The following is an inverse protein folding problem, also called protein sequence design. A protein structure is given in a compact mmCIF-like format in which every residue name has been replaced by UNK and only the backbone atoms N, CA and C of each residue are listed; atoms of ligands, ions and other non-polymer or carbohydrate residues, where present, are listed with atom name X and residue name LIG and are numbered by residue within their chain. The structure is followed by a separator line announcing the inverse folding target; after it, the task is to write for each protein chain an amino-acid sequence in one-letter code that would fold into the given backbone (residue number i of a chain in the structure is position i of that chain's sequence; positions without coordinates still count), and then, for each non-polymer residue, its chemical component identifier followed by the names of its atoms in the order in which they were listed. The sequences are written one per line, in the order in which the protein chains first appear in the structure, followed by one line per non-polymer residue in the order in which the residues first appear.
data_IF_263043941448
#
_entry.id   IF_263043941448
#
_cell.length_a   1.000
_cell.length_b   1.000
_cell.length_c   1.000
_cell.angle_alpha   90.00
_cell.angle_beta   90.00
_cell.angle_gamma   90.00
#
_symmetry.space_group_name_H-M   'P 1'
#
loop_
_entity.id
_entity.type
_entity.pdbx_description
1 polymer ?
#
# COMPACT_ATOMS: atom_id res chain seq x y z
N UNK A 1 12.97 18.46 12.60
CA UNK A 1 12.04 17.54 11.74
C UNK A 1 12.31 16.59 12.92
N UNK A 2 11.45 15.91 14.06
CA UNK A 2 11.38 14.68 14.60
C UNK A 2 11.47 13.96 13.83
N UNK A 3 12.24 12.85 13.44
CA UNK A 3 11.88 11.68 12.91
C UNK A 3 10.88 10.94 13.62
N UNK A 4 9.62 10.06 13.11
CA UNK A 4 9.18 9.08 13.92
C UNK A 4 9.72 8.04 14.73
N UNK A 5 9.70 8.18 15.95
CA UNK A 5 10.52 7.50 16.94
C UNK A 5 9.23 5.93 16.68
N UNK A 6 9.73 4.78 16.06
CA UNK A 6 9.57 3.90 16.33
C UNK A 6 8.90 3.32 17.93
N UNK A 7 7.47 2.66 17.68
CA UNK A 7 7.04 2.39 19.43
C UNK A 7 7.67 1.13 20.07
N UNK A 8 8.27 1.84 21.45
CA UNK A 8 8.66 0.57 22.32
C UNK A 8 9.99 0.03 21.49
N UNK A 9 10.89 0.81 21.04
CA UNK A 9 12.15 0.30 20.28
C UNK A 9 13.28 -0.27 20.96
N UNK A 10 13.39 0.17 21.96
CA UNK A 10 14.10 -0.43 23.12
C UNK A 10 13.63 -1.58 23.79
N UNK A 11 12.60 -2.26 24.11
CA UNK A 11 11.86 -3.18 24.44
C UNK A 11 11.91 -4.33 23.62
N UNK A 12 11.58 -3.90 22.05
CA UNK A 12 11.36 -4.95 21.02
C UNK A 12 13.06 -5.20 20.58
N UNK A 13 14.17 -4.44 20.73
CA UNK A 13 15.39 -4.81 20.45
C UNK A 13 15.49 -5.67 21.72
N UNK A 14 15.32 -5.97 23.37
CA UNK A 14 15.70 -6.40 24.19
C UNK A 14 14.82 -8.11 23.68
N UNK A 15 13.60 -7.95 23.33
CA UNK A 15 12.65 -9.55 22.77
C UNK A 15 13.62 -9.85 22.18
N UNK A 16 13.76 -8.64 20.50
CA UNK A 16 14.76 -9.62 19.51
C UNK A 16 15.89 -10.29 19.61
N UNK A 17 17.00 -9.85 20.61
CA UNK A 17 17.70 -10.50 21.01
C UNK A 17 17.77 -11.69 21.72
N UNK A 18 16.53 -11.61 22.47
CA UNK A 18 16.28 -12.70 23.35
C UNK A 18 15.84 -13.99 22.48
N UNK A 19 14.88 -13.60 21.63
CA UNK A 19 14.24 -14.52 20.75
C UNK A 19 15.12 -14.90 19.90
N UNK A 20 16.78 -14.27 19.52
CA UNK A 20 17.76 -14.79 18.50
C UNK A 20 18.66 -15.63 19.30
N UNK A 21 18.55 -15.51 20.58
CA UNK A 21 19.81 -16.22 21.67
C UNK A 21 18.87 -17.49 22.08
N UNK A 22 17.54 -17.80 21.89
CA UNK A 22 16.92 -18.88 22.12
C UNK A 22 16.60 -19.76 21.02
N UNK A 23 15.83 -19.18 19.97
CA UNK A 23 15.34 -20.01 18.84
C UNK A 23 16.53 -19.86 17.57
N UNK A 24 17.50 -19.05 17.48
CA UNK A 24 17.95 -18.04 16.35
C UNK A 24 17.02 -18.17 14.85
N UNK A 25 17.40 -19.12 13.74
CA UNK A 25 16.56 -19.34 12.71
C UNK A 25 15.24 -20.62 12.78
N UNK A 26 15.49 -20.93 14.22
CA UNK A 26 13.91 -21.73 14.10
C UNK A 26 12.71 -21.12 14.18
N UNK A 27 11.61 -21.93 13.99
CA UNK A 27 10.45 -21.47 14.31
C UNK A 27 9.86 -21.48 15.66
N UNK A 28 9.15 -20.38 16.21
CA UNK A 28 8.65 -20.28 17.40
C UNK A 28 7.37 -19.99 17.96
N UNK A 29 6.90 -20.22 19.27
CA UNK A 29 5.46 -19.19 19.61
C UNK A 29 5.84 -19.06 21.13
N UNK A 30 5.03 -17.52 21.28
CA UNK A 30 5.02 -16.59 22.18
C UNK A 30 4.93 -17.32 23.52
N UNK A 31 4.74 -18.73 23.75
CA UNK A 31 4.34 -19.29 24.58
C UNK A 31 5.84 -20.40 25.12
N UNK A 32 6.40 -20.59 23.85
CA UNK A 32 7.92 -21.28 24.31
C UNK A 32 8.70 -20.42 24.70
N UNK A 33 8.76 -19.21 23.61
CA UNK A 33 9.53 -17.92 24.51
C UNK A 33 9.60 -17.75 25.75
N UNK A 34 8.44 -17.63 26.33
CA UNK A 34 8.16 -17.36 27.53
C UNK A 34 8.70 -18.21 29.00
N UNK A 35 8.12 -19.41 28.16
CA UNK A 35 8.75 -20.82 29.04
C UNK A 35 10.68 -20.98 29.50
N UNK A 36 11.36 -20.35 27.99
CA UNK A 36 12.76 -20.27 28.09
C UNK A 36 13.00 -19.27 28.43
N UNK A 37 12.35 -17.78 28.51
CA UNK A 37 12.97 -16.85 29.11
C UNK A 37 12.73 -16.71 30.94
N UNK A 38 12.27 -17.15 31.22
CA UNK A 38 11.56 -17.87 32.91
C UNK A 38 12.49 -18.70 33.27
N UNK A 39 13.04 -19.69 32.41
CA UNK A 39 14.24 -20.70 32.50
C UNK A 39 15.59 -20.06 32.75
N UNK A 40 15.56 -19.20 32.24
CA UNK A 40 17.01 -18.38 32.38
C UNK A 40 17.38 -17.24 33.39
N UNK A 41 16.03 -16.91 33.98
CA UNK A 41 15.90 -16.38 34.86
C UNK A 41 15.94 -15.21 34.69
N UNK A 42 15.94 -14.65 33.14
CA UNK A 42 16.19 -13.35 32.91
C UNK A 42 15.04 -12.47 32.73
N UNK A 43 15.64 -11.18 32.79
CA UNK A 43 14.81 -10.36 33.72
C UNK A 43 13.33 -9.89 32.99
N UNK A 44 11.87 -10.88 33.62
CA UNK A 44 10.85 -11.21 32.75
C UNK A 44 9.52 -9.80 32.92
N UNK A 45 10.57 -8.71 33.78
CA UNK A 45 9.42 -7.74 33.90
C UNK A 45 9.42 -6.99 32.96
N UNK A 46 10.09 -7.06 31.62
CA UNK A 46 9.24 -6.30 30.36
C UNK A 46 8.35 -7.26 29.87
N UNK A 47 7.76 -8.74 30.33
CA UNK A 47 6.96 -9.42 30.04
C UNK A 47 5.59 -9.40 30.69
N UNK A 48 5.75 -8.14 31.82
CA UNK A 48 4.74 -7.92 32.63
C UNK A 48 3.73 -6.27 32.59
N UNK A 49 2.61 -6.63 31.81
CA UNK A 49 1.93 -5.45 31.53
C UNK A 49 0.61 -5.76 30.51
N UNK A 50 1.76 -5.94 29.06
CA UNK A 50 0.63 -6.02 28.15
C UNK A 50 0.65 -7.47 27.19
N UNK A 51 2.01 -8.31 27.77
CA UNK A 51 2.43 -9.47 27.52
C UNK A 51 3.01 -9.49 26.04
N UNK A 52 4.01 -10.27 25.96
CA UNK A 52 5.08 -10.81 25.14
C UNK A 52 4.68 -10.57 24.15
N UNK A 53 3.42 -10.73 23.68
CA UNK A 53 2.74 -10.93 22.15
C UNK A 53 2.71 -9.79 21.44
N UNK A 54 2.59 -8.16 22.15
CA UNK A 54 2.46 -6.90 21.76
C UNK A 54 4.11 -6.82 21.03
N UNK A 55 5.14 -7.05 21.49
CA UNK A 55 6.46 -7.00 21.18
C UNK A 55 6.83 -8.06 19.92
N UNK A 56 6.03 -8.86 20.05
CA UNK A 56 6.38 -10.02 18.79
C UNK A 56 5.66 -9.47 17.45
N UNK A 57 4.35 -8.51 17.89
CA UNK A 57 3.27 -8.08 17.21
C UNK A 57 4.14 -6.85 16.46
N UNK A 58 5.32 -6.74 16.88
CA UNK A 58 5.50 -4.68 16.74
C UNK A 58 6.98 -5.36 16.04
N UNK A 59 7.11 -6.62 16.39
CA UNK A 59 8.47 -7.07 15.58
C UNK A 59 8.29 -7.47 14.15
N UNK A 60 7.16 -7.86 13.82
CA UNK A 60 6.50 -8.48 12.95
C UNK A 60 6.43 -7.47 12.14
N UNK A 61 5.51 -6.34 12.55
CA UNK A 61 5.50 -5.11 12.11
C UNK A 61 6.52 -4.32 11.50
N UNK A 62 8.16 -4.59 12.29
CA UNK A 62 9.18 -4.48 12.33
C UNK A 62 10.01 -4.69 11.02
N UNK A 63 9.22 -5.68 10.39
CA UNK A 63 10.04 -7.03 9.45
C UNK A 63 11.11 -7.65 9.98
N UNK A 64 11.52 -7.67 11.63
CA UNK A 64 12.32 -8.22 12.14
C UNK A 64 11.76 -10.26 12.31
N UNK A 65 10.66 -9.90 12.36
CA UNK A 65 10.34 -11.67 12.59
C UNK A 65 9.40 -11.75 10.98
N UNK A 66 8.85 -13.03 10.97
CA UNK A 66 7.62 -12.81 9.97
C UNK A 66 6.90 -14.06 10.77
N UNK A 67 5.46 -13.99 10.74
CA UNK A 67 4.56 -14.82 10.42
C UNK A 67 4.66 -16.33 10.14
N UNK A 68 4.56 -17.51 10.12
CA UNK A 68 5.43 -18.33 9.62
C UNK A 68 4.11 -19.40 9.20
N UNK A 69 2.72 -19.56 10.77
CA UNK A 69 1.75 -20.37 9.99
C UNK A 69 1.01 -19.88 11.30
N UNK A 70 -0.25 -19.58 11.88
CA UNK A 70 -0.62 -19.73 12.80
C UNK A 70 -0.35 -18.58 13.56
N UNK A 71 0.20 -19.28 15.26
CA UNK A 71 0.94 -18.24 16.08
C UNK A 71 2.41 -18.77 16.20
N UNK A 72 3.10 -18.95 15.27
CA UNK A 72 4.29 -19.29 14.99
C UNK A 72 4.97 -18.43 14.13
N UNK A 73 6.07 -18.05 14.72
CA UNK A 73 7.20 -16.87 13.97
C UNK A 73 8.96 -17.52 13.59
N UNK A 74 9.21 -16.67 12.92
CA UNK A 74 10.72 -16.83 12.92
C UNK A 74 11.60 -15.37 12.85
N UNK A 75 12.54 -15.35 13.10
CA UNK A 75 13.49 -14.94 12.61
C UNK A 75 13.96 -14.34 11.23
N UNK A 76 13.35 -13.10 10.76
CA UNK A 76 13.82 -13.08 9.26
C UNK A 76 15.23 -12.56 9.10
N UNK A 77 15.08 -11.11 10.13
CA UNK A 77 16.29 -10.64 9.80
C UNK A 77 17.64 -11.03 10.87
N UNK A 78 18.73 -11.35 10.53
CA UNK A 78 19.66 -11.81 11.65
C UNK A 78 20.64 -10.82 12.38
N UNK A 79 20.70 -10.34 13.52
CA UNK A 79 21.59 -9.45 14.48
C UNK A 79 23.26 -9.00 13.44
N UNK A 80 23.62 -10.54 12.79
CA UNK A 80 24.91 -10.56 12.64
C UNK A 80 24.98 -10.07 11.15
N UNK A 81 23.62 -9.69 9.78
CA UNK A 81 23.91 -9.59 8.80
C UNK A 81 23.84 -7.54 8.89
N UNK A 82 24.45 -7.18 7.41
CA UNK A 82 24.64 -5.93 7.22
C UNK A 82 23.04 -5.53 6.72
N UNK A 83 23.27 -4.20 7.30
CA UNK A 83 22.05 -3.15 6.85
C UNK A 83 21.31 -3.35 5.33
N UNK A 84 22.59 -3.79 4.36
CA UNK A 84 22.19 -3.71 3.00
C UNK A 84 20.85 -5.11 3.12
N UNK A 85 21.72 -6.23 3.46
CA UNK A 85 20.77 -7.99 3.64
C UNK A 85 19.52 -7.16 4.12
N UNK A 86 19.71 -6.80 5.15
CA UNK A 86 17.93 -6.66 5.77
C UNK A 86 16.61 -5.44 4.94
N UNK A 87 17.51 -4.89 3.85
CA UNK A 87 16.77 -3.58 2.88
C UNK A 87 16.01 -4.87 1.89
N UNK A 88 17.56 -5.71 1.78
CA UNK A 88 16.53 -6.72 0.49
C UNK A 88 16.03 -7.90 1.17
N UNK A 89 15.74 -8.13 2.41
CA UNK A 89 14.98 -8.87 2.59
C UNK A 89 13.32 -7.92 3.25
N UNK A 90 13.52 -6.86 3.65
CA UNK A 90 11.95 -6.06 3.47
C UNK A 90 11.43 -5.49 1.91
N UNK A 91 12.41 -5.66 1.19
CA UNK A 91 11.71 -5.43 -0.18
C UNK A 91 10.60 -6.21 -0.49
N UNK A 92 10.71 -7.16 -0.14
CA UNK A 92 9.30 -8.33 -1.03
C UNK A 92 7.88 -7.57 -0.57
N UNK A 93 8.22 -7.70 1.18
CA UNK A 93 7.25 -6.81 2.45
C UNK A 93 6.88 -5.65 1.82
N UNK A 94 7.34 -4.84 1.73
CA UNK A 94 6.71 -3.11 1.11
C UNK A 94 6.32 -3.84 -0.65
N UNK A 95 6.52 -3.73 -1.41
CA UNK A 95 6.38 -4.32 -2.30
C UNK A 95 4.76 -5.20 -2.54
N UNK A 96 4.63 -6.23 -1.10
CA UNK A 96 3.51 -7.17 -1.25
C UNK A 96 2.20 -6.31 -0.50
N UNK A 97 2.64 -5.23 0.55
CA UNK A 97 1.97 -4.22 0.93
C UNK A 97 1.71 -3.29 -0.22
N UNK A 98 2.39 -2.45 -0.72
CA UNK A 98 2.30 -1.56 -1.73
C UNK A 98 1.23 -2.03 -2.59
N UNK A 99 1.15 -3.46 -3.05
CA UNK A 99 0.66 -4.05 -4.20
C UNK A 99 -0.97 -4.31 -3.43
N UNK A 100 -0.88 -5.02 -1.99
CA UNK A 100 -2.39 -4.90 -1.25
C UNK A 100 -3.07 -3.70 -1.07
N UNK A 101 -2.28 -2.46 -1.17
CA UNK A 101 -2.95 -1.30 -1.39
C UNK A 101 -3.38 -0.25 -2.10
N UNK A 102 -2.44 -0.79 -3.59
CA UNK A 102 -3.49 -0.47 -4.77
C UNK A 102 -4.44 -1.13 -5.22
N UNK A 103 -4.36 -2.29 -5.13
CA UNK A 103 -5.51 -3.39 -5.14
C UNK A 103 -6.80 -2.91 -3.88
N UNK A 104 -6.65 -2.71 -3.50
CA UNK A 104 -7.61 -2.29 -2.31
C UNK A 104 -7.86 -0.80 -2.60
N UNK A 105 -7.26 -0.07 -3.25
CA UNK A 105 -7.57 1.13 -3.92
C UNK A 105 -8.23 0.76 -5.06
N UNK A 106 -8.27 -0.29 -6.36
CA UNK A 106 -9.21 -0.43 -7.50
C UNK A 106 -10.35 -1.12 -6.47
N UNK A 107 -10.44 -1.95 -5.85
CA UNK A 107 -11.71 -3.08 -5.13
C UNK A 107 -12.43 -1.45 -4.73
N UNK A 108 -12.29 -0.73 -3.93
CA UNK A 108 -12.82 0.49 -3.24
C UNK A 108 -13.58 0.99 -4.42
N UNK A 109 -13.37 1.27 -5.57
CA UNK A 109 -13.70 2.15 -6.59
C UNK A 109 -14.99 0.50 -7.29
N UNK A 110 -14.95 -0.31 -7.18
CA UNK A 110 -15.92 -1.86 -7.37
C UNK A 110 -17.18 -1.51 -6.59
N UNK A 111 -16.74 -0.74 -5.15
CA UNK A 111 -18.33 -1.23 -4.22
C UNK A 111 -19.26 0.43 -4.27
N UNK A 112 -19.44 0.40 -5.50
CA UNK A 112 -20.32 1.08 -5.60
C UNK A 112 -20.87 2.81 -5.52
N UNK A 113 -19.63 3.23 -5.14
CA UNK A 113 -19.74 4.62 -4.81
C UNK A 113 -18.52 5.34 -5.37
N UNK A 114 -18.11 5.11 -6.89
CA UNK A 114 -17.06 5.43 -7.45
C UNK A 114 -16.51 6.84 -7.36
N UNK A 115 -15.41 7.54 -6.88
CA UNK A 115 -14.95 8.70 -6.20
C UNK A 115 -15.35 9.47 -6.89
N UNK A 116 -15.74 10.46 -6.74
CA UNK A 116 -16.38 11.71 -7.63
C UNK A 116 -14.98 13.10 -7.14
N UNK A 117 -14.29 13.61 -8.11
CA UNK A 117 -14.31 14.71 -8.50
C UNK A 117 -14.56 16.08 -9.08
N UNK A 118 -14.99 17.09 -7.82
CA UNK A 118 -15.04 18.63 -8.48
C UNK A 118 -14.07 19.69 -9.38
N UNK A 119 -14.02 19.72 -10.38
CA UNK A 119 -13.60 20.67 -11.28
C UNK A 119 -14.07 21.86 -11.23
N UNK A 120 -13.82 23.05 -11.69
CA UNK A 120 -14.68 24.21 -11.73
C UNK A 120 -16.14 24.35 -11.54
N UNK A 121 -16.69 23.23 -10.94
CA UNK A 121 -17.97 23.65 -10.17
C UNK A 121 -19.10 22.01 -11.08
N UNK A 122 -18.15 21.18 -11.88
CA UNK A 122 -18.31 20.26 -12.90
C UNK A 122 -18.28 19.01 -11.68
N UNK A 123 -18.89 18.07 -11.91
CA UNK A 123 -18.38 16.97 -10.97
C UNK A 123 -18.47 15.46 -11.62
N UNK A 124 -16.97 15.17 -11.76
CA UNK A 124 -16.36 13.79 -12.85
C UNK A 124 -16.15 12.74 -11.92
N UNK A 125 -16.63 11.60 -12.62
CA UNK A 125 -16.12 10.08 -11.89
C UNK A 125 -14.60 9.86 -12.17
N UNK A 126 -13.91 9.72 -10.86
CA UNK A 126 -12.52 10.04 -10.92
C UNK A 126 -12.19 8.01 -11.41
N UNK A 127 -11.67 8.27 -12.18
CA UNK A 127 -10.73 6.64 -12.43
C UNK A 127 -9.05 6.54 -12.27
N UNK A 128 -8.64 5.84 -12.18
CA UNK A 128 -7.15 5.84 -11.61
C UNK A 128 -6.53 4.71 -12.22
N UNK A 129 -5.35 5.30 -13.28
CA UNK A 129 -4.54 4.46 -14.17
C UNK A 129 -3.59 4.80 -13.77
N UNK A 130 -2.74 3.35 -13.26
CA UNK A 130 -0.86 3.20 -12.86
C UNK A 130 -0.37 2.83 -14.01
N UNK A 131 0.74 2.37 -13.53
CA UNK A 131 1.75 1.43 -14.47
C UNK A 131 1.15 0.24 -14.59
N UNK A 132 0.99 -0.10 -15.78
CA UNK A 132 0.30 -1.90 -16.48
C UNK A 132 -1.30 -1.47 -16.49
N UNK A 133 -1.94 -0.69 -15.94
CA UNK A 133 -3.29 -0.29 -16.43
C UNK A 133 -3.64 -0.42 -18.08
N UNK A 134 -4.10 -1.76 -18.45
CA UNK A 134 -4.22 -1.77 -20.09
C UNK A 134 -5.56 -0.58 -20.62
N UNK A 135 -5.45 -0.09 -21.73
CA UNK A 135 -5.85 0.95 -22.04
C UNK A 135 -7.53 0.08 -22.09
N UNK A 136 -7.57 -0.96 -22.82
CA UNK A 136 -8.77 -1.64 -22.73
C UNK A 136 -9.88 -1.65 -21.49
N UNK A 137 -9.37 -1.82 -20.53
CA UNK A 137 -10.01 -1.71 -19.41
C UNK A 137 -10.32 -0.76 -18.68
N UNK A 138 -9.43 0.06 -18.76
CA UNK A 138 -9.96 1.60 -18.27
C UNK A 138 -11.59 1.98 -19.45
N UNK A 139 -11.24 1.67 -20.98
CA UNK A 139 -12.16 1.68 -21.89
C UNK A 139 -13.62 1.27 -21.42
N UNK A 140 -13.53 -0.20 -20.87
CA UNK A 140 -14.54 -0.88 -20.36
C UNK A 140 -14.99 -0.71 -18.73
N UNK A 141 -13.93 0.50 -17.94
CA UNK A 141 -14.24 0.89 -16.84
C UNK A 141 -15.24 2.14 -17.08
N UNK A 142 -14.97 2.81 -18.20
CA UNK A 142 -15.73 4.24 -18.32
C UNK A 142 -16.99 4.28 -19.14
N UNK A 143 -17.20 2.91 -19.81
CA UNK A 143 -18.71 2.13 -20.33
C UNK A 143 -19.62 1.77 -19.62
N UNK A 144 -18.82 1.03 -18.06
CA UNK A 144 -19.68 0.72 -16.87
C UNK A 144 -19.93 1.75 -16.16
N UNK A 145 -20.24 3.11 -16.33
CA UNK A 145 -20.18 4.07 -15.99
C UNK A 145 -21.88 4.69 -15.70
N UNK A 146 -22.85 4.12 -15.20
CA UNK A 146 -24.62 4.69 -15.35
C UNK A 146 -24.66 5.89 -15.47
N UNK A 147 -23.84 6.97 -14.56
CA UNK A 147 -24.27 8.03 -14.18
C UNK A 147 -22.81 8.97 -14.03
N UNK A 148 -22.49 9.01 -15.41
CA UNK A 148 -21.56 10.08 -15.80
C UNK A 148 -21.11 11.36 -14.95
N UNK A 149 -22.13 11.91 -14.33
CA UNK A 149 -22.25 13.39 -14.40
C UNK A 149 -22.23 14.34 -15.14
N UNK A 150 -20.99 15.08 -14.88
CA UNK A 150 -20.35 15.79 -16.10
C UNK A 150 -19.34 14.84 -16.97
N UNK A 151 -18.89 13.98 -16.31
CA UNK A 151 -17.66 13.17 -17.09
C UNK A 151 -16.86 12.48 -16.38
N UNK A 152 -15.17 12.12 -17.24
CA UNK A 152 -14.74 11.06 -16.14
C UNK A 152 -13.45 11.88 -15.98
N UNK A 153 -12.64 11.86 -14.81
CA UNK A 153 -11.57 12.30 -14.49
C UNK A 153 -10.37 10.98 -14.32
N UNK A 154 -9.84 10.94 -14.80
CA UNK A 154 -8.64 9.98 -15.17
C UNK A 154 -7.31 10.63 -14.06
N UNK A 155 -6.62 9.33 -13.47
CA UNK A 155 -5.95 10.39 -12.24
C UNK A 155 -4.53 9.50 -12.33
N UNK A 156 -3.30 10.06 -12.13
CA UNK A 156 -2.06 9.10 -12.33
C UNK A 156 -0.83 9.71 -11.48
N UNK A 157 0.18 9.06 -11.32
CA UNK A 157 1.35 9.71 -10.72
C UNK A 157 1.55 10.44 -12.16
N UNK A 158 2.15 11.79 -12.09
CA UNK A 158 2.54 12.38 -12.77
C UNK A 158 3.68 12.09 -13.83
N UNK A 159 4.10 10.98 -13.79
CA UNK A 159 5.47 10.21 -14.50
C UNK A 159 4.23 9.59 -15.80
N UNK A 160 3.19 9.23 -15.21
CA UNK A 160 2.39 8.58 -16.60
C UNK A 160 1.34 9.56 -16.70
N UNK A 161 1.96 11.19 -17.34
CA UNK A 161 0.83 12.00 -18.12
C UNK A 161 0.56 11.34 -19.19
N UNK A 162 1.73 10.76 -19.90
CA UNK A 162 1.52 10.93 -21.29
C UNK A 162 0.61 9.54 -21.57
N UNK A 163 0.57 8.24 -21.21
CA UNK A 163 0.02 7.30 -20.92
C UNK A 163 -1.14 7.58 -20.48
N UNK A 164 -1.86 8.44 -19.70
CA UNK A 164 -2.81 8.93 -19.51
C UNK A 164 -3.55 9.49 -20.76
N UNK A 165 -2.24 10.53 -21.38
CA UNK A 165 -2.76 11.16 -22.86
C UNK A 165 -3.38 10.74 -23.76
N UNK A 166 -2.88 9.03 -23.77
CA UNK A 166 -2.67 8.15 -24.78
C UNK A 166 -4.67 7.43 -24.57
N UNK A 167 -4.55 7.26 -23.69
CA UNK A 167 -6.35 6.42 -23.17
C UNK A 167 -7.12 7.70 -22.98
N UNK A 168 -7.04 9.23 -22.72
CA UNK A 168 -8.19 9.88 -23.38
C UNK A 168 -8.24 10.24 -24.95
N UNK A 169 -7.21 10.01 -25.11
CA UNK A 169 -7.26 9.50 -26.78
C UNK A 169 -7.95 8.82 -27.71
N UNK A 170 -7.66 7.51 -27.32
CA UNK A 170 -8.47 6.53 -26.99
C UNK A 170 -9.86 6.90 -27.48
N UNK A 171 -9.99 7.05 -26.01
CA UNK A 171 -11.78 7.13 -25.44
C UNK A 171 -12.25 8.16 -26.83
N UNK A 172 -11.49 9.71 -27.46
CA UNK A 172 -12.23 10.67 -27.25
C UNK A 172 -12.81 9.85 -28.64
N UNK A 173 -11.40 9.09 -29.54
CA UNK A 173 -11.88 8.32 -30.72
C UNK A 173 -12.79 7.31 -30.81
N UNK A 174 -12.99 6.71 -30.12
CA UNK A 174 -14.15 5.61 -30.24
C UNK A 174 -15.39 6.35 -29.82
N UNK A 175 -15.84 5.80 -31.46
CA UNK A 175 -17.51 6.17 -31.83
C UNK A 175 -18.12 5.16 -31.61
N UNK A 176 -19.05 4.62 -30.52
CA UNK A 176 -19.96 3.85 -30.89
C UNK A 176 -21.36 4.16 -30.66
N UNK A 177 -22.41 3.81 -31.47
CA UNK A 177 -23.55 3.77 -31.81
C UNK A 177 -24.18 3.82 -30.41
N UNK A 178 -23.78 3.93 -29.40
CA UNK A 178 -24.97 3.82 -28.10
C UNK A 178 -24.15 5.40 -26.77
N UNK A 179 -22.82 5.87 -27.49
CA UNK A 179 -22.56 6.78 -26.59
C UNK A 179 -21.87 8.15 -27.29
N UNK A 180 -22.07 9.38 -26.20
CA UNK A 180 -22.29 10.40 -27.17
C UNK A 180 -20.04 10.54 -26.71
N UNK A 181 -19.63 10.87 -28.05
CA UNK A 181 -18.30 10.89 -27.71
C UNK A 181 -17.99 11.56 -26.93
N UNK A 182 -16.57 11.61 -26.25
CA UNK A 182 -15.46 11.85 -25.53
C UNK A 182 -15.20 13.62 -26.04
N UNK A 183 -15.34 14.61 -24.96
CA UNK A 183 -13.94 15.85 -25.35
C UNK A 183 -12.94 15.65 -24.28
N UNK A 184 -11.73 15.93 -24.60
CA UNK A 184 -11.03 16.66 -23.69
C UNK A 184 -11.02 17.98 -23.29
N UNK A 185 -11.14 18.19 -21.38
CA UNK A 185 -11.75 19.53 -20.93
C UNK A 185 -10.40 20.06 -20.48
N UNK A 186 -9.94 19.49 -19.84
CA UNK A 186 -8.10 20.06 -18.96
C UNK A 186 -7.94 18.71 -18.51
N UNK A 187 -6.51 19.40 -18.13
CA UNK A 187 -5.43 18.62 -17.67
C UNK A 187 -4.86 19.63 -15.97
N UNK A 188 -5.03 18.99 -15.48
CA UNK A 188 -3.82 19.55 -13.81
C UNK A 188 -2.97 18.39 -13.47
N UNK A 189 -2.00 19.10 -13.15
CA UNK A 189 -1.03 18.36 -11.97
C UNK A 189 -1.03 19.11 -10.67
N UNK A 190 -1.43 17.90 -9.98
CA UNK A 190 -1.91 18.67 -8.33
C UNK A 190 -0.91 17.98 -7.47
N UNK A 191 -0.16 18.60 -6.51
CA UNK A 191 0.71 18.20 -5.57
C UNK A 191 1.47 19.11 -4.61
N UNK A 192 1.75 19.34 -3.10
CA UNK A 192 2.41 20.21 -2.95
C UNK A 192 4.08 19.79 -2.64
N UNK A 193 4.58 18.46 -3.13
CA UNK A 193 5.50 18.23 -2.99
C UNK A 193 6.35 17.56 -4.86
N UNK A 194 7.83 17.93 -5.34
CA UNK A 194 7.70 17.39 -6.47
C UNK A 194 7.41 15.67 -6.56
N UNK A 195 7.72 15.22 -5.53
CA UNK A 195 7.98 13.95 -5.43
C UNK A 195 6.45 13.04 -5.43
N UNK A 196 5.53 13.72 -5.19
CA UNK A 196 4.27 13.29 -4.76
C UNK A 196 2.78 14.20 -6.04
N UNK A 197 3.45 14.23 -7.02
CA UNK A 197 3.12 14.66 -8.12
C UNK A 197 1.61 14.17 -8.75
N UNK A 198 0.83 14.22 -8.83
CA UNK A 198 -0.48 13.69 -9.31
C UNK A 198 -0.85 14.63 -10.84
N UNK A 199 -1.37 13.61 -11.64
CA UNK A 199 -1.43 14.31 -12.93
C UNK A 199 -3.26 13.72 -13.32
N UNK A 200 -3.75 14.69 -13.68
CA UNK A 200 -5.21 14.62 -13.60
C UNK A 200 -5.53 15.09 -15.18
N UNK A 201 -6.49 14.37 -15.85
CA UNK A 201 -7.29 14.60 -17.43
C UNK A 201 -8.93 13.73 -16.92
N UNK A 202 -9.02 15.47 -17.20
CA UNK A 202 -10.74 15.58 -17.39
C UNK A 202 -11.37 15.45 -18.79
N UNK A 203 -12.56 14.56 -19.13
CA UNK A 203 -12.84 14.32 -20.04
C UNK A 203 -14.79 14.67 -20.16
N UNK A 204 -15.40 14.91 -20.99
CA UNK A 204 -16.67 14.90 -20.89
C UNK A 204 -17.52 14.72 -21.94
N UNK A 205 -18.69 13.83 -22.34
CA UNK A 205 -19.28 14.00 -23.54
C UNK A 205 -19.75 14.73 -23.92
N UNK A 206 -19.79 14.70 -25.47
CA UNK A 206 -19.65 16.40 -26.25
C UNK A 206 -21.36 16.68 -26.66
#
# INVERSE_FOLDING_TARGET
MTSPRLPDLDDCVTVYLDVWDVFGTDTFNVGDLVVELHQRETDTDLLDGVGPQRQIDLLTAYGLLEQVSGDRYRVRCQPDETQLEWWEQLEEQVEELHDAVHEKRRTVSEGGDRPLLTYRGHTYVSLFVDEGTPIADVIDEVHEIDDLHDGVALRSPATLANEVQDIADELCSVTRDDIEPFEKVNSEVKGSNSDDLEFRLFIAPR
#
